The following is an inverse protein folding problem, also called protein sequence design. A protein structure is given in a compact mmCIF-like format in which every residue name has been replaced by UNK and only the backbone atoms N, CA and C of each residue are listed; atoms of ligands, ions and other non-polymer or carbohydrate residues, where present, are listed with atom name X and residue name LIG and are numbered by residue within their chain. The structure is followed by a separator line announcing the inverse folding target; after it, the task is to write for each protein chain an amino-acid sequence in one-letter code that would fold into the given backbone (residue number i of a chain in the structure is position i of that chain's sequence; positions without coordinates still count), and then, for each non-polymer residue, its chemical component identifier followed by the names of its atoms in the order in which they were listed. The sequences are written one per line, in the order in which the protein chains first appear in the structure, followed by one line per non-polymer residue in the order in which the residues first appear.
data_IF_335314959539
#
_entry.id   IF_335314959539
#
_cell.length_a   1.000
_cell.length_b   1.000
_cell.length_c   1.000
_cell.angle_alpha   90.00
_cell.angle_beta   90.00
_cell.angle_gamma   90.00
#
_symmetry.space_group_name_H-M   'P 1'
#
loop_
_entity.id
_entity.type
_entity.pdbx_description
1 polymer ?
#
# COMPACT_ATOMS: atom_id res chain seq x y z
N UNK A 1 27.62 9.97 -17.93
CA UNK A 1 28.20 10.36 -16.02
C UNK A 1 27.20 11.49 -15.35
N UNK A 2 26.58 10.86 -14.33
CA UNK A 2 25.80 11.02 -13.82
C UNK A 2 26.06 12.37 -12.97
N UNK A 3 26.39 13.60 -12.53
CA UNK A 3 26.86 14.36 -11.72
C UNK A 3 25.82 14.93 -10.75
N UNK A 4 26.34 14.95 -9.38
CA UNK A 4 25.21 15.12 -8.59
C UNK A 4 26.18 16.21 -7.24
N UNK A 5 25.37 17.49 -7.81
CA UNK A 5 25.74 18.71 -6.41
C UNK A 5 25.53 18.63 -4.81
N UNK A 6 26.40 17.87 -4.39
CA UNK A 6 26.67 17.99 -2.69
C UNK A 6 26.66 19.42 -2.00
N UNK A 7 26.11 19.79 -1.26
CA UNK A 7 26.24 20.35 -0.50
C UNK A 7 28.24 20.21 0.36
N UNK A 8 28.69 21.50 0.66
CA UNK A 8 29.96 21.28 0.86
C UNK A 8 29.94 20.40 2.24
N UNK A 9 29.14 20.53 3.12
CA UNK A 9 28.95 19.58 4.18
C UNK A 9 28.62 18.70 3.74
N UNK A 10 27.97 18.18 3.06
CA UNK A 10 27.86 16.09 2.30
C UNK A 10 29.10 16.29 1.62
N UNK A 11 29.85 16.72 0.77
CA UNK A 11 30.82 16.61 0.47
C UNK A 11 32.08 16.09 1.44
N UNK A 12 32.43 16.85 2.58
CA UNK A 12 33.27 16.98 3.15
C UNK A 12 32.48 15.13 3.88
N UNK A 13 31.88 15.23 4.49
CA UNK A 13 31.37 14.14 5.54
C UNK A 13 31.46 12.42 4.54
N UNK A 14 31.14 12.55 3.18
CA UNK A 14 31.13 11.19 2.34
C UNK A 14 32.38 11.20 1.83
N UNK A 15 33.89 12.28 1.78
CA UNK A 15 35.13 12.00 2.08
C UNK A 15 35.62 11.59 2.73
N UNK A 16 35.30 12.05 4.15
CA UNK A 16 35.47 11.62 4.98
C UNK A 16 35.26 9.58 5.82
N UNK A 17 33.71 9.63 5.58
CA UNK A 17 32.92 8.45 5.75
C UNK A 17 33.60 6.97 4.79
N UNK A 18 34.18 7.84 3.57
CA UNK A 18 34.58 7.01 2.09
C UNK A 18 36.41 6.80 3.01
N UNK A 19 37.21 7.59 3.34
CA UNK A 19 38.46 7.55 3.91
C UNK A 19 38.50 6.62 4.75
N UNK A 20 37.40 7.42 6.23
CA UNK A 20 36.94 5.96 6.99
C UNK A 20 37.21 4.25 6.66
N UNK A 21 35.93 3.82 5.59
CA UNK A 21 35.82 2.65 4.83
C UNK A 21 36.79 2.33 4.07
N UNK A 22 37.79 2.76 3.64
CA UNK A 22 39.09 2.42 2.59
C UNK A 22 38.41 2.81 1.32
N UNK A 23 37.30 3.31 0.76
CA UNK A 23 36.57 3.31 -0.25
C UNK A 23 36.54 4.91 -0.99
N UNK A 24 36.27 4.81 -2.15
CA UNK A 24 36.25 6.64 -2.81
C UNK A 24 35.33 7.08 -2.20
N UNK A 25 35.19 8.48 -3.08
CA UNK A 25 34.00 9.37 -2.38
C UNK A 25 33.05 8.98 -3.12
N UNK A 26 33.16 8.27 -4.61
CA UNK A 26 32.26 8.25 -5.29
C UNK A 26 31.39 6.84 -4.78
N UNK A 27 32.14 6.03 -4.60
CA UNK A 27 31.52 4.32 -4.24
C UNK A 27 30.97 4.75 -2.86
N UNK A 28 31.53 5.67 -2.01
CA UNK A 28 30.73 5.62 -0.80
C UNK A 28 29.20 6.00 -1.08
N UNK A 29 28.85 7.26 -2.35
CA UNK A 29 28.29 7.61 -2.80
C UNK A 29 27.24 6.92 -3.54
N UNK A 30 27.82 5.87 -4.08
CA UNK A 30 26.55 4.72 -4.81
C UNK A 30 26.26 4.23 -3.97
N UNK A 31 26.92 3.47 -2.66
CA UNK A 31 26.42 2.68 -1.60
C UNK A 31 25.30 3.57 -1.32
N UNK A 32 25.17 4.85 -0.75
CA UNK A 32 24.39 5.40 -0.14
C UNK A 32 23.52 5.64 -0.82
N UNK A 33 23.28 6.22 -1.97
CA UNK A 33 21.96 5.95 -2.35
C UNK A 33 21.61 5.05 -3.05
N UNK A 34 22.26 3.96 -2.94
CA UNK A 34 21.48 2.40 -3.28
C UNK A 34 20.49 2.46 -1.86
N UNK A 35 21.26 2.34 -0.73
CA UNK A 35 20.52 2.48 1.06
C UNK A 35 19.29 3.12 0.78
N UNK A 36 19.80 4.36 0.51
CA UNK A 36 18.13 5.43 0.56
C UNK A 36 17.01 4.94 -0.64
N UNK A 37 17.59 4.62 -1.48
CA UNK A 37 16.64 4.19 -2.29
C UNK A 37 15.91 2.58 -1.83
N UNK A 38 16.12 1.88 -1.44
CA UNK A 38 16.19 0.34 -0.80
C UNK A 38 15.28 0.76 0.10
N UNK A 39 15.40 2.20 1.48
CA UNK A 39 15.11 2.11 2.37
C UNK A 39 13.82 2.85 1.85
N UNK A 40 13.37 4.07 0.81
CA UNK A 40 12.36 4.53 0.57
C UNK A 40 11.59 3.40 -0.09
N UNK A 41 11.83 2.11 -1.28
CA UNK A 41 10.91 1.56 -1.80
C UNK A 41 10.29 0.69 -0.98
N UNK A 42 10.77 0.18 0.69
CA UNK A 42 10.50 -0.53 1.94
C UNK A 42 9.67 0.38 2.86
N UNK A 43 9.53 1.93 2.71
CA UNK A 43 8.37 2.66 3.03
C UNK A 43 7.44 2.86 2.54
N UNK A 44 7.38 2.48 1.08
CA UNK A 44 6.12 2.79 -0.23
C UNK A 44 5.63 0.93 0.17
N UNK A 45 6.18 0.24 -0.14
CA UNK A 45 5.63 -1.18 0.26
C UNK A 45 5.03 -1.35 1.64
N UNK A 46 5.78 -0.97 2.48
CA UNK A 46 4.84 -0.96 4.12
C UNK A 46 4.02 -0.20 3.95
N UNK A 47 4.12 0.81 3.62
CA UNK A 47 2.73 2.01 3.63
C UNK A 47 1.06 0.96 2.65
N UNK A 48 1.92 0.81 1.35
CA UNK A 48 1.04 -0.33 0.61
C UNK A 48 -0.08 -1.75 1.41
N UNK A 49 1.25 -2.16 2.07
CA UNK A 49 1.09 -3.35 3.09
C UNK A 49 -0.46 -2.51 3.87
N UNK A 50 0.13 -1.83 4.70
CA UNK A 50 -0.56 -1.18 5.65
C UNK A 50 -2.25 -0.53 5.75
N UNK A 51 -2.16 0.02 4.08
CA UNK A 51 -3.32 0.46 3.41
C UNK A 51 -4.25 -1.09 3.30
N UNK A 52 -3.43 -2.15 2.56
CA UNK A 52 -4.34 -3.06 2.79
C UNK A 52 -4.68 -3.64 3.69
N UNK A 53 -4.09 -3.96 4.24
CA UNK A 53 -4.42 -4.40 5.81
C UNK A 53 -5.96 -3.60 6.65
N UNK A 54 -5.85 -2.60 6.52
CA UNK A 54 -6.97 -1.39 6.82
C UNK A 54 -8.04 -1.74 6.36
N UNK A 55 -7.63 -1.97 4.43
CA UNK A 55 -8.69 -1.92 3.88
C UNK A 55 -9.50 -3.15 4.02
N UNK A 56 -8.66 -4.28 3.85
CA UNK A 56 -9.26 -5.66 4.50
C UNK A 56 -10.14 -6.27 5.23
N UNK A 57 -9.26 -5.33 6.12
CA UNK A 57 -10.06 -5.37 7.60
C UNK A 57 -11.28 -4.49 7.94
N UNK A 58 -11.54 -3.39 6.94
CA UNK A 58 -12.62 -2.51 6.81
C UNK A 58 -13.78 -2.82 6.25
N UNK A 59 -13.43 -3.68 4.78
CA UNK A 59 -14.29 -4.45 3.79
C UNK A 59 -14.85 -5.72 4.84
N UNK A 60 -14.07 -6.38 5.49
CA UNK A 60 -14.91 -7.49 6.18
C UNK A 60 -15.47 -7.08 7.61
N UNK A 61 -15.29 -6.16 8.25
CA UNK A 61 -15.96 -5.44 9.27
C UNK A 61 -17.72 -4.99 8.46
N UNK A 62 -17.49 -4.39 7.43
CA UNK A 62 -18.53 -3.62 7.07
C UNK A 62 -19.83 -4.84 6.45
N UNK A 63 -18.96 -5.41 5.46
CA UNK A 63 -19.95 -7.11 5.05
C UNK A 63 -20.42 -7.30 6.70
N UNK A 64 -19.53 -7.99 7.79
CA UNK A 64 -20.06 -8.71 8.83
C UNK A 64 -21.47 -7.31 9.45
N UNK A 65 -21.12 -6.26 9.52
CA UNK A 65 -22.12 -4.99 9.65
C UNK A 65 -23.12 -5.21 8.72
N UNK A 66 -23.54 -5.51 7.42
CA UNK A 66 -24.17 -5.75 6.72
C UNK A 66 -24.95 -7.17 6.85
N UNK A 67 -24.42 -8.20 7.33
CA UNK A 67 -25.12 -9.47 7.63
C UNK A 67 -26.02 -9.05 9.22
N UNK A 68 -25.23 -8.14 10.29
CA UNK A 68 -25.75 -7.86 11.14
C UNK A 68 -26.76 -7.29 10.94
N UNK A 69 -27.18 -6.10 10.28
CA UNK A 69 -28.32 -5.99 9.87
C UNK A 69 -29.51 -6.29 9.38
N UNK A 70 -29.38 -7.29 8.14
CA UNK A 70 -29.96 -7.90 7.65
C UNK A 70 -30.58 -8.90 8.50
N UNK A 71 -30.11 -9.64 9.65
CA UNK A 71 -30.38 -10.28 10.58
C UNK A 71 -31.65 -9.88 11.77
N UNK A 72 -30.59 -8.30 11.62
CA UNK A 72 -31.92 -7.47 12.91
C UNK A 72 -33.57 -7.44 12.06
N UNK A 73 -33.19 -7.21 10.68
CA UNK A 73 -34.41 -7.23 10.82
C UNK A 73 -34.91 -8.30 10.34
N UNK A 74 -34.47 -9.39 9.88
CA UNK A 74 -35.10 -10.62 9.45
C UNK A 74 -34.58 -11.66 10.74
N UNK A 75 -34.85 -11.60 11.97
CA UNK A 75 -34.04 -12.59 12.93
C UNK A 75 -34.21 -13.91 12.64
N UNK A 76 -34.58 -14.58 11.90
CA UNK A 76 -35.46 -15.94 11.83
C UNK A 76 -34.27 -16.47 10.70
N UNK A 77 -34.31 -15.18 9.62
CA UNK A 77 -33.05 -15.31 8.83
C UNK A 77 -31.61 -16.47 9.40
N UNK A 78 -31.06 -17.43 8.81
CA UNK A 78 -29.83 -17.85 9.19
C UNK A 78 -28.67 -16.89 8.61
N UNK A 79 -27.99 -17.07 9.57
CA UNK A 79 -25.96 -16.12 9.03
C UNK A 79 -26.09 -16.44 7.55
N UNK A 80 -26.00 -17.78 7.21
CA UNK A 80 -25.32 -18.10 5.28
C UNK A 80 -26.31 -16.97 4.72
N UNK A 81 -27.86 -17.69 4.76
CA UNK A 81 -28.56 -17.10 4.24
C UNK A 81 -28.62 -15.23 4.08
N UNK A 82 -28.34 -15.11 5.02
CA UNK A 82 -28.16 -13.36 5.15
C UNK A 82 -26.43 -13.04 4.26
N UNK A 83 -25.60 -13.55 4.44
CA UNK A 83 -24.95 -13.59 3.68
C UNK A 83 -24.79 -13.43 2.30
N UNK A 84 -25.02 -15.01 1.59
CA UNK A 84 -25.87 -14.91 0.56
C UNK A 84 -26.78 -13.83 -0.15
N UNK A 85 -27.54 -13.18 0.62
CA UNK A 85 -28.63 -11.98 0.28
C UNK A 85 -27.90 -10.78 0.25
N UNK A 86 -26.86 -10.65 0.97
CA UNK A 86 -25.77 -9.19 1.22
C UNK A 86 -24.87 -9.10 -0.31
N UNK A 87 -24.75 -10.40 -0.57
CA UNK A 87 -23.81 -10.59 -1.65
C UNK A 87 -24.50 -10.32 -2.70
N UNK A 88 -25.68 -10.90 -2.88
CA UNK A 88 -25.92 -10.56 -4.20
C UNK A 88 -26.85 -9.69 -4.24
N UNK A 89 -27.34 -8.86 -3.32
CA UNK A 89 -28.13 -7.53 -3.79
C UNK A 89 -27.14 -6.28 -2.96
N UNK A 90 -26.58 -6.24 -2.40
CA UNK A 90 -26.07 -5.02 -1.55
C UNK A 90 -24.67 -5.00 -2.37
N UNK A 91 -23.68 -6.20 -1.93
CA UNK A 91 -22.38 -5.84 -2.79
C UNK A 91 -21.76 -6.38 -4.23
N UNK A 92 -23.13 -6.84 -4.75
CA UNK A 92 -23.11 -6.81 -6.68
C UNK A 92 -23.24 -5.44 -7.44
N UNK A 93 -23.91 -4.69 -6.67
CA UNK A 93 -23.78 -3.23 -7.41
C UNK A 93 -22.72 -2.42 -7.14
N UNK A 94 -22.22 -2.54 -5.88
CA UNK A 94 -21.06 -2.45 -5.57
C UNK A 94 -19.92 -2.75 -6.01
N UNK A 95 -19.96 -3.60 -6.33
CA UNK A 95 -19.00 -4.71 -7.46
C UNK A 95 -19.20 -4.05 -8.79
N UNK A 96 -20.04 -3.89 -8.96
CA UNK A 96 -20.40 -2.89 -10.70
C UNK A 96 -19.75 -2.00 -10.67
N UNK A 97 -20.16 -0.98 -9.68
CA UNK A 97 -19.26 0.55 -10.11
C UNK A 97 -17.81 0.44 -9.74
N UNK A 98 -17.54 -0.52 -8.87
CA UNK A 98 -15.82 -0.59 -8.54
C UNK A 98 -15.48 -1.42 -9.70
N UNK A 99 -15.78 -1.91 -10.98
CA UNK A 99 -15.48 -2.33 -12.03
C UNK A 99 -15.31 -0.92 -13.06
N UNK A 100 -16.53 -0.62 -12.92
CA UNK A 100 -16.66 0.66 -13.96
C UNK A 100 -15.54 1.95 -13.74
N UNK A 101 -15.07 1.94 -12.24
CA UNK A 101 -14.11 3.33 -11.68
C UNK A 101 -13.43 2.85 -12.46
N UNK A 102 -12.60 1.07 -12.11
CA UNK A 102 -11.12 0.80 -12.74
C UNK A 102 -11.06 0.78 -14.08
N UNK A 103 -12.14 0.65 -14.73
CA UNK A 103 -11.84 0.54 -16.61
C UNK A 103 -11.44 1.98 -16.76
N UNK A 104 -12.50 2.86 -16.10
CA UNK A 104 -12.73 4.39 -16.78
C UNK A 104 -11.04 5.11 -15.83
N UNK A 105 -10.41 4.31 -15.15
CA UNK A 105 -9.16 4.58 -14.08
C UNK A 105 -8.14 3.80 -15.41
N UNK A 106 -8.39 2.75 -16.63
CA UNK A 106 -6.91 2.26 -17.63
C UNK A 106 -6.75 1.31 -16.92
N UNK A 107 -6.94 0.54 -15.43
CA UNK A 107 -6.62 -0.45 -14.35
C UNK A 107 -7.15 -1.82 -14.53
N UNK A 108 -7.60 -1.69 -15.70
CA UNK A 108 -8.65 -3.23 -15.99
C UNK A 108 -9.10 -3.43 -17.24
N UNK A 109 -9.00 -4.47 -17.55
CA UNK A 109 -9.52 -5.45 -19.05
C UNK A 109 -10.41 -6.13 -18.64
#
# INVERSE_FOLDING_TARGET
MIGFRLTDEMDKAFLHAGKAKGISKHEFAKQMALKGYESLSISSEKKIEANIKVSASTMNTLNNLVVMIVKQLNPQMSTDEAIILANEQVFSISKLQTEQIVKSLGLGD
#
